data_IF_611573763029
#
_entry.id   IF_611573763029
#
_cell.length_a   1.000
_cell.length_b   1.000
_cell.length_c   1.000
_cell.angle_alpha   90.00
_cell.angle_beta   90.00
_cell.angle_gamma   90.00
#
_symmetry.space_group_name_H-M   'P 1'
#
loop_
_entity.id
_entity.type
_entity.pdbx_description
1 polymer ?
#
# COMPACT_ATOMS: atom_id res chain seq x y z
N UNK A 1 -11.20 2.59 -11.46
CA UNK A 1 -9.87 2.61 -10.65
C UNK A 1 -8.74 3.20 -11.68
N UNK A 2 -7.45 3.65 -11.24
CA UNK A 2 -6.13 3.68 -11.43
C UNK A 2 -5.23 2.53 -10.92
N UNK A 3 -4.18 1.63 -11.14
CA UNK A 3 -3.75 0.71 -10.93
C UNK A 3 -1.80 1.17 -10.99
N UNK A 4 -1.08 0.81 -9.93
CA UNK A 4 0.20 1.29 -9.94
C UNK A 4 0.72 0.16 -9.50
N UNK A 5 2.07 -0.08 -9.95
CA UNK A 5 3.21 -1.40 -9.45
C UNK A 5 4.14 -0.40 -9.04
N UNK A 6 4.22 -1.27 -7.66
CA UNK A 6 5.29 -0.52 -6.67
C UNK A 6 6.70 -1.38 -7.02
N UNK A 7 8.14 -0.72 -7.11
CA UNK A 7 9.29 -1.26 -7.37
C UNK A 7 9.90 -0.38 -6.68
N UNK A 8 10.86 -1.71 -5.36
CA UNK A 8 11.74 -0.62 -4.41
C UNK A 8 13.01 -0.61 -5.59
N UNK A 9 13.74 0.48 -5.33
CA UNK A 9 15.10 0.67 -5.83
C UNK A 9 15.85 0.77 -4.57
N UNK A 10 16.97 -0.17 -5.09
CA UNK A 10 18.16 -0.84 -4.13
C UNK A 10 19.60 0.39 -4.30
N UNK A 11 19.90 1.26 -4.99
CA UNK A 11 21.07 1.29 -5.02
C UNK A 11 21.80 2.77 -5.63
N UNK A 12 22.57 2.69 -4.80
CA UNK A 12 23.44 4.78 -4.58
C UNK A 12 23.41 5.27 -5.72
N UNK A 13 23.06 4.37 -6.82
CA UNK A 13 23.08 5.77 -8.43
C UNK A 13 21.31 5.53 -8.68
N UNK A 14 20.70 6.11 -7.90
CA UNK A 14 18.88 6.33 -8.12
C UNK A 14 18.56 7.15 -9.58
N UNK A 15 19.41 8.41 -9.86
CA UNK A 15 19.43 9.05 -10.89
C UNK A 15 19.45 8.26 -12.04
N UNK A 16 20.40 7.67 -12.42
CA UNK A 16 20.61 6.71 -13.46
C UNK A 16 19.60 5.23 -14.09
N UNK A 17 19.35 4.70 -12.55
CA UNK A 17 18.26 4.18 -12.56
C UNK A 17 16.69 4.75 -12.85
N UNK A 18 16.83 6.03 -12.78
CA UNK A 18 15.15 6.47 -12.56
C UNK A 18 15.49 6.95 -14.17
N UNK A 19 16.63 7.69 -14.96
CA UNK A 19 16.37 7.73 -16.21
C UNK A 19 16.30 6.95 -17.25
N UNK A 20 17.07 5.31 -16.99
CA UNK A 20 16.76 4.03 -17.62
C UNK A 20 15.28 3.75 -17.39
N UNK A 21 14.84 3.92 -16.32
CA UNK A 21 13.13 3.68 -16.02
C UNK A 21 12.13 4.45 -16.83
N UNK A 22 12.22 5.93 -16.93
CA UNK A 22 11.90 6.83 -17.29
C UNK A 22 11.85 6.08 -19.39
N UNK A 23 13.10 5.76 -20.10
CA UNK A 23 13.05 5.68 -21.25
C UNK A 23 12.57 4.13 -21.15
N UNK A 24 12.42 3.04 -21.15
CA UNK A 24 11.69 2.24 -21.10
C UNK A 24 10.15 2.15 -20.38
N UNK A 25 9.55 3.35 -19.59
CA UNK A 25 8.36 3.00 -19.93
C UNK A 25 7.43 4.17 -20.58
N UNK A 26 8.29 5.41 -20.91
CA UNK A 26 7.77 6.00 -21.79
C UNK A 26 6.66 7.15 -21.35
N UNK A 27 6.24 6.65 -20.02
CA UNK A 27 5.19 7.33 -19.09
C UNK A 27 5.67 7.63 -17.88
N UNK A 28 4.06 8.60 -17.03
CA UNK A 28 4.87 9.20 -15.61
C UNK A 28 5.02 8.32 -14.76
N UNK A 29 6.42 8.46 -14.17
CA UNK A 29 6.41 7.08 -13.08
C UNK A 29 6.78 8.29 -11.89
N UNK A 30 6.02 7.83 -10.64
CA UNK A 30 6.10 8.44 -9.56
C UNK A 30 7.02 8.05 -8.62
N UNK A 31 8.00 9.07 -8.33
CA UNK A 31 9.07 8.64 -7.43
C UNK A 31 9.22 9.07 -5.74
N UNK A 32 8.92 7.90 -4.62
CA UNK A 32 8.90 8.63 -3.38
C UNK A 32 10.75 8.69 -3.12
N UNK A 33 11.30 10.41 -2.88
CA UNK A 33 12.25 10.83 -2.78
C UNK A 33 13.18 10.01 -1.68
N UNK A 34 12.26 9.73 -0.72
CA UNK A 34 12.90 9.53 0.51
C UNK A 34 12.79 7.98 0.61
N UNK A 35 12.03 7.20 -0.03
CA UNK A 35 11.63 6.06 0.37
C UNK A 35 12.29 4.92 -0.57
N UNK A 36 12.81 5.30 -2.19
CA UNK A 36 13.33 4.61 -2.80
C UNK A 36 12.35 3.87 -3.22
N UNK A 37 10.74 4.13 -3.40
CA UNK A 37 9.76 3.51 -3.72
C UNK A 37 9.29 4.12 -5.43
N UNK A 38 9.31 3.73 -6.47
CA UNK A 38 9.29 3.80 -7.73
C UNK A 38 7.02 3.42 -7.97
N UNK A 39 6.69 4.05 -8.23
CA UNK A 39 5.07 3.50 -8.43
C UNK A 39 4.68 3.76 -9.75
N UNK A 40 4.57 2.84 -10.87
CA UNK A 40 4.24 2.74 -12.19
C UNK A 40 3.29 2.34 -12.40
N UNK A 41 2.42 3.47 -13.34
CA UNK A 41 0.54 3.27 -13.64
C UNK A 41 0.74 2.05 -14.58
N UNK A 42 -0.08 1.32 -14.21
CA UNK A 42 -0.70 -0.45 -14.59
C UNK A 42 -1.43 0.15 -15.51
N UNK A 43 -0.82 -1.10 -16.90
CA UNK A 43 -1.88 -1.36 -17.98
C UNK A 43 -2.04 -2.67 -18.36
N UNK A 44 -3.18 -3.06 -18.54
CA UNK A 44 -3.55 -4.34 -18.99
C UNK A 44 -3.36 -4.18 -21.01
N UNK A 45 -1.98 -4.16 -20.69
CA UNK A 45 -1.09 -4.84 -22.24
C UNK A 45 0.14 -5.83 -22.55
N UNK A 46 -0.19 -6.70 -23.46
CA UNK A 46 1.22 -7.53 -23.16
C UNK A 46 2.14 -6.60 -23.57
N UNK A 47 2.47 -5.52 -24.48
CA UNK A 47 3.14 -4.77 -24.34
C UNK A 47 3.81 -4.10 -23.13
N UNK A 48 3.28 -3.81 -22.12
CA UNK A 48 3.75 -3.45 -20.94
C UNK A 48 3.90 -4.72 -20.32
N UNK A 49 3.56 -5.70 -19.95
CA UNK A 49 4.42 -6.87 -19.51
C UNK A 49 5.65 -6.81 -19.77
N UNK A 50 5.90 -6.83 -21.18
CA UNK A 50 7.07 -7.38 -21.87
C UNK A 50 8.16 -5.90 -21.34
N UNK A 51 7.61 -4.60 -20.74
CA UNK A 51 8.26 -3.58 -20.53
C UNK A 51 8.88 -3.77 -18.88
N UNK A 52 7.56 -4.17 -18.25
CA UNK A 52 7.95 -4.54 -16.84
C UNK A 52 8.90 -6.19 -16.64
N UNK A 53 8.82 -6.54 -17.47
CA UNK A 53 9.81 -7.91 -17.52
C UNK A 53 11.67 -7.45 -17.71
N UNK A 54 11.77 -6.54 -18.84
CA UNK A 54 12.75 -6.23 -18.81
C UNK A 54 12.97 -4.97 -17.57
N UNK A 55 12.04 -4.08 -17.37
CA UNK A 55 12.69 -3.28 -15.87
C UNK A 55 13.75 -4.25 -14.62
N UNK A 56 12.99 -5.28 -14.47
CA UNK A 56 13.01 -6.56 -13.35
C UNK A 56 14.50 -6.89 -13.87
N UNK A 57 14.07 -7.76 -15.32
CA UNK A 57 16.21 -8.17 -15.90
C UNK A 57 17.36 -6.83 -16.27
N UNK A 58 16.87 -6.14 -16.62
CA UNK A 58 17.98 -5.14 -17.24
C UNK A 58 18.47 -4.21 -15.93
N UNK A 59 17.14 -3.70 -15.11
CA UNK A 59 17.42 -2.86 -13.89
C UNK A 59 17.60 -3.12 -12.80
N UNK A 60 17.33 -4.87 -12.17
CA UNK A 60 17.60 -5.15 -11.55
C UNK A 60 16.45 -4.83 -10.49
N UNK A 61 15.78 -4.14 -10.81
CA UNK A 61 14.15 -3.90 -9.73
C UNK A 61 13.22 -5.08 -9.96
N UNK A 62 12.94 -4.98 -8.28
CA UNK A 62 12.17 -6.08 -7.70
C UNK A 62 11.30 -5.11 -7.18
N UNK A 63 9.37 -5.94 -7.36
CA UNK A 63 8.44 -5.60 -7.35
C UNK A 63 8.55 -5.12 -5.34
N UNK A 64 7.76 -4.38 -4.83
CA UNK A 64 7.49 -4.02 -3.60
C UNK A 64 6.68 -5.18 -3.20
N UNK A 65 7.51 -6.53 -1.94
CA UNK A 65 6.09 -7.60 -1.51
C UNK A 65 6.39 -7.19 -0.65
N UNK A 66 5.08 -6.66 -0.05
CA UNK A 66 4.25 -6.04 1.09
C UNK A 66 4.55 -7.46 2.46
N UNK A 67 5.21 -7.20 3.50
CA UNK A 67 5.13 -7.93 4.35
C UNK A 67 4.41 -8.11 5.40
N UNK A 68 4.13 -8.61 6.74
CA UNK A 68 2.70 -8.55 7.89
C UNK A 68 3.44 -7.41 8.32
N UNK A 69 4.95 -6.47 8.52
CA UNK A 69 5.54 -5.57 9.65
C UNK A 69 5.49 -4.54 8.27
N UNK A 70 5.33 -4.59 7.07
CA UNK A 70 4.56 -3.55 6.15
C UNK A 70 3.12 -3.19 6.33
N UNK A 71 1.95 -3.70 6.49
CA UNK A 71 0.79 -3.54 6.64
C UNK A 71 0.72 -3.06 8.05
N UNK A 72 1.58 -4.01 8.89
CA UNK A 72 1.36 -3.24 10.41
C UNK A 72 1.38 -1.82 10.52
N UNK A 73 2.66 -1.37 9.69
CA UNK A 73 2.93 0.18 9.66
C UNK A 73 1.63 0.71 8.91
N UNK A 74 0.85 0.38 8.35
CA UNK A 74 0.02 0.99 7.54
C UNK A 74 -1.27 1.10 8.66
N UNK A 75 -1.43 0.11 8.95
CA UNK A 75 -2.71 0.21 10.43
C UNK A 75 -2.05 1.44 11.65
N UNK A 76 -0.59 1.41 11.72
CA UNK A 76 0.09 2.56 12.59
C UNK A 76 -0.18 3.42 12.33
N UNK A 77 -0.30 3.87 10.96
CA UNK A 77 0.25 5.35 10.28
C UNK A 77 -1.28 5.50 9.74
N UNK A 78 -2.27 4.59 10.16
CA UNK A 78 -4.16 5.03 10.15
C UNK A 78 -4.19 5.90 11.12
N UNK A 79 -3.45 5.85 12.42
CA UNK A 79 -3.49 6.64 13.38
C UNK A 79 -3.18 8.25 13.40
N UNK A 80 -1.45 8.27 12.95
CA UNK A 80 -1.03 9.33 12.95
C UNK A 80 -1.41 10.02 11.61
N UNK A 81 -1.82 9.73 10.15
CA UNK A 81 -2.21 10.61 9.36
C UNK A 81 -4.04 10.43 9.29
N UNK A 82 -4.92 10.07 9.98
CA UNK A 82 -6.18 10.01 10.27
C UNK A 82 -6.68 9.66 9.14
N UNK A 83 -6.38 7.95 8.73
CA UNK A 83 -6.74 7.58 7.62
C UNK A 83 -7.91 6.57 7.97
N UNK A 84 -8.75 6.62 7.32
CA UNK A 84 -10.39 5.51 7.56
C UNK A 84 -9.83 3.93 6.98
N UNK A 85 -9.99 3.00 7.79
CA UNK A 85 -9.19 1.52 7.41
C UNK A 85 -10.51 0.94 6.80
N UNK A 86 -10.80 0.62 5.42
CA UNK A 86 -12.21 0.17 4.86
C UNK A 86 -12.32 -1.03 5.31
N UNK A 87 -11.56 -1.70 4.72
CA UNK A 87 -11.08 -3.75 4.91
C UNK A 87 -9.83 -3.83 4.93
N UNK A 88 -9.46 -4.74 5.53
CA UNK A 88 -8.56 -5.79 5.78
C UNK A 88 -9.29 -7.52 4.80
N UNK A 89 -8.34 -7.27 3.64
CA UNK A 89 -8.31 -8.67 3.03
C UNK A 89 -7.14 -9.96 3.40
N UNK A 90 -7.41 -11.03 3.96
CA UNK A 90 -6.92 -11.84 4.16
C UNK A 90 -6.46 -13.10 2.99
N UNK A 91 -5.82 -13.73 3.20
CA UNK A 91 -5.19 -14.61 2.10
C UNK A 91 -5.93 -15.96 1.93
N UNK A 92 -6.90 -16.50 3.17
CA UNK A 92 -7.62 -17.16 3.37
C UNK A 92 -9.12 -16.60 4.20
N UNK A 93 -9.96 -17.24 3.88
CA UNK A 93 -11.21 -17.36 4.90
C UNK A 93 -11.34 -18.18 6.27
N UNK A 94 -10.34 -17.16 6.91
CA UNK A 94 -10.72 -17.95 8.20
C UNK A 94 -10.80 -17.28 9.74
N UNK A 95 -12.97 -16.98 8.98
CA UNK A 95 -13.80 -16.33 9.24
C UNK A 95 -13.96 -16.62 10.60
N UNK A 96 -13.76 -18.22 11.51
CA UNK A 96 -13.40 -18.09 12.85
C UNK A 96 -12.53 -17.63 13.50
N UNK A 97 -11.46 -17.45 13.23
CA UNK A 97 -10.05 -17.39 13.55
C UNK A 97 -9.97 -15.37 13.92
N UNK A 98 -11.18 -14.62 13.24
CA UNK A 98 -10.95 -13.17 13.35
C UNK A 98 -12.36 -12.64 13.37
N UNK A 99 -13.18 -12.78 14.18
CA UNK A 99 -14.48 -12.72 14.34
C UNK A 99 -15.11 -11.17 14.87
N UNK A 100 -14.13 -10.60 15.54
CA UNK A 100 -13.74 -9.00 16.40
C UNK A 100 -13.03 -8.02 15.64
N UNK A 101 -12.63 -9.08 14.12
CA UNK A 101 -11.44 -7.70 13.22
C UNK A 101 -12.24 -6.60 12.62
N UNK A 102 -13.73 -6.37 12.25
CA UNK A 102 -14.55 -6.28 11.89
C UNK A 102 -15.22 -5.16 12.47
N UNK A 103 -15.35 -5.50 13.55
CA UNK A 103 -16.36 -4.90 14.63
C UNK A 103 -15.35 -3.69 15.02
N UNK A 104 -13.66 -4.11 15.43
CA UNK A 104 -12.58 -3.01 15.95
C UNK A 104 -12.51 -2.02 14.71
N UNK A 105 -12.44 -2.74 13.58
CA UNK A 105 -12.32 -1.54 12.13
C UNK A 105 -13.70 -0.96 12.23
N UNK A 106 -14.70 -1.34 12.44
CA UNK A 106 -15.83 -0.18 12.60
C UNK A 106 -15.88 0.82 13.68
N UNK A 107 -15.17 0.55 15.12
CA UNK A 107 -15.12 1.22 16.03
C UNK A 107 -14.01 2.37 15.93
N UNK A 108 -13.19 1.94 15.25
CA UNK A 108 -11.86 2.71 14.84
C UNK A 108 -12.20 4.03 14.06
N UNK A 109 -13.04 3.61 13.10
CA UNK A 109 -13.24 4.54 11.89
C UNK A 109 -14.40 5.88 12.54
N UNK A 110 -15.25 5.52 13.61
CA UNK A 110 -15.88 6.39 14.33
C UNK A 110 -15.54 7.16 15.41
N UNK A 111 -14.45 6.43 16.26
CA UNK A 111 -14.05 6.78 17.78
C UNK A 111 -13.24 8.36 17.13
N UNK A 112 -13.72 9.30 17.72
CA UNK A 112 -12.94 10.70 18.00
C UNK A 112 -12.02 10.77 19.21
N UNK A 113 -11.65 9.70 20.05
CA UNK A 113 -10.50 10.09 21.10
C UNK A 113 -9.26 9.11 20.93
N UNK A 114 -8.09 9.74 20.80
CA UNK A 114 -7.09 9.42 20.58
C UNK A 114 -6.49 7.81 21.35
N UNK A 115 -6.54 8.08 22.50
CA UNK A 115 -6.56 6.94 23.10
C UNK A 115 -7.39 5.56 23.22
N UNK A 116 -8.86 5.40 22.77
CA UNK A 116 -9.66 4.81 22.22
C UNK A 116 -9.40 4.27 20.75
N UNK A 117 -8.75 5.12 19.89
CA UNK A 117 -7.93 4.51 18.21
C UNK A 117 -6.96 3.61 18.84
N UNK A 118 -6.19 4.40 19.74
CA UNK A 118 -4.55 3.43 20.17
C UNK A 118 -5.03 2.08 20.06
N UNK A 119 -5.59 2.17 21.42
CA UNK A 119 -6.35 0.68 21.73
C UNK A 119 -6.99 -0.44 20.98
N UNK A 120 -7.16 0.23 19.77
CA UNK A 120 -8.56 -0.13 18.68
C UNK A 120 -7.44 -0.87 17.56
N UNK A 121 -6.15 -0.56 17.34
CA UNK A 121 -5.43 -0.47 16.24
C UNK A 121 -4.73 -1.68 17.16
N UNK A 122 -4.17 -1.65 18.44
CA UNK A 122 -3.24 -2.61 19.12
C UNK A 122 -4.61 -3.96 18.79
N UNK A 123 -5.77 -3.64 19.27
CA UNK A 123 -6.55 -4.87 18.86
C UNK A 123 -6.95 -5.20 17.52
N UNK A 124 -6.24 -4.63 16.43
CA UNK A 124 -6.85 -4.94 15.01
C UNK A 124 -5.26 -6.16 14.63
N UNK A 125 -4.43 -5.35 15.74
CA UNK A 125 -2.86 -6.23 15.30
C UNK A 125 -2.68 -7.13 15.95
N UNK A 126 -3.69 -7.36 17.31
CA UNK A 126 -3.68 -8.69 17.87
C UNK A 126 -4.47 -9.75 17.20
N UNK A 127 -5.73 -9.43 16.64
CA UNK A 127 -6.62 -9.73 15.80
C UNK A 127 -6.02 -11.15 14.58
N UNK A 128 -4.69 -10.19 13.95
CA UNK A 128 -3.56 -10.61 12.84
C UNK A 128 -2.44 -11.04 13.23
N UNK A 129 -2.18 -10.98 14.55
CA UNK A 129 -0.78 -11.50 15.21
C UNK A 129 -0.54 -13.17 15.30
N UNK A 130 -1.74 -13.55 15.83
CA UNK A 130 -2.20 -15.48 15.52
C UNK A 130 -1.46 -16.06 14.37
N UNK A 131 -0.98 -15.33 13.36
CA UNK A 131 -0.28 -15.92 12.27
C UNK A 131 1.44 -15.66 12.75
N UNK A 132 2.03 -15.25 13.52
CA UNK A 132 3.79 -14.32 13.86
C UNK A 132 4.47 -15.55 13.58
N UNK A 133 3.97 -16.73 13.84
CA UNK A 133 4.93 -18.21 13.44
C UNK A 133 5.61 -18.56 12.33
N UNK A 134 4.90 -18.25 10.81
CA UNK A 134 5.17 -18.57 9.76
C UNK A 134 5.66 -17.07 9.00
N UNK A 135 7.13 -17.80 8.06
CA UNK A 135 7.25 -16.96 6.71
C UNK A 135 5.76 -16.51 5.54
N UNK A 136 5.13 -16.51 6.09
CA UNK A 136 3.78 -16.16 4.93
C UNK A 136 3.14 -14.96 5.32
N UNK A 137 2.75 -14.23 3.99
CA UNK A 137 2.34 -13.47 4.44
C UNK A 137 0.44 -13.27 4.45
N UNK A 138 -0.10 -12.95 5.78
CA UNK A 138 -1.75 -13.71 5.66
C UNK A 138 -2.53 -12.37 4.89
N UNK A 139 -2.41 -11.19 4.92
CA UNK A 139 -2.94 -10.10 4.75
C UNK A 139 -2.59 -9.93 3.16
N UNK A 140 -3.80 -10.20 2.60
CA UNK A 140 -3.68 -10.23 1.13
C UNK A 140 -3.83 -8.53 0.50
N UNK A 141 -4.37 -7.83 1.23
CA UNK A 141 -5.14 -6.16 1.39
C UNK A 141 -5.05 -5.73 1.95
N UNK A 142 -5.03 -4.58 2.17
CA UNK A 142 -5.45 -3.28 3.16
C UNK A 142 -6.20 -2.46 1.97
N UNK A 143 -7.81 -2.11 2.08
CA UNK A 143 -8.44 -0.91 1.89
C UNK A 143 -8.47 0.57 2.73
N UNK A 144 -7.97 1.52 2.29
CA UNK A 144 -8.06 2.57 3.63
C UNK A 144 -8.48 4.12 2.90
N UNK A 145 -9.34 4.77 3.22
CA UNK A 145 -10.08 5.92 2.83
C UNK A 145 -9.20 7.47 3.59
N UNK A 146 -8.55 7.93 2.90
CA UNK A 146 -8.09 9.50 3.37
C UNK A 146 -9.17 10.39 2.40
N UNK A 147 -9.23 11.55 3.38
CA UNK A 147 -10.15 12.18 3.71
C UNK A 147 -9.20 13.87 3.06
N UNK A 148 -9.23 14.32 1.65
CA UNK A 148 -8.24 15.24 0.59
C UNK A 148 -8.73 16.82 1.54
N UNK A 149 -10.19 16.94 1.56
CA UNK A 149 -11.04 18.03 1.69
C UNK A 149 -12.12 17.36 2.49
N UNK A 150 -12.94 18.47 3.09
CA UNK A 150 -14.23 18.26 3.59
C UNK A 150 -15.38 16.98 2.83
N UNK A 151 -15.05 17.28 1.34
CA UNK A 151 -16.26 16.59 0.64
C UNK A 151 -15.43 15.49 -0.66
N UNK A 152 -14.57 15.61 -0.34
CA UNK A 152 -13.06 14.58 -1.25
C UNK A 152 -12.45 13.25 -0.38
N UNK A 153 -12.66 12.21 -0.77
CA UNK A 153 -11.94 11.38 -0.05
C UNK A 153 -11.52 10.84 -1.54
N UNK A 154 -10.15 9.83 -1.04
CA UNK A 154 -9.64 8.91 -1.83
C UNK A 154 -9.64 7.70 -1.22
N UNK A 155 -9.74 6.52 -2.10
CA UNK A 155 -10.01 5.08 -1.86
C UNK A 155 -8.52 4.49 -2.24
N UNK A 156 -7.80 3.53 -1.60
CA UNK A 156 -7.12 3.25 -1.76
C UNK A 156 -6.95 1.86 -1.38
N UNK A 157 -6.67 0.45 -2.65
CA UNK A 157 -6.41 -0.76 -1.85
C UNK A 157 -4.71 -1.11 -2.32
N UNK A 158 -3.94 -1.29 -0.86
CA UNK A 158 -2.83 -1.81 -1.20
C UNK A 158 -2.51 -3.11 -1.36
N UNK A 159 -2.46 -4.17 -2.11
CA UNK A 159 -1.88 -5.29 -1.85
C UNK A 159 -0.58 -5.78 -1.65
N UNK A 160 -0.86 -7.06 -1.09
CA UNK A 160 0.58 -7.70 -0.99
C UNK A 160 1.48 -7.83 -2.09
N UNK A 161 1.22 -8.20 -3.04
CA UNK A 161 2.41 -7.80 -4.26
C UNK A 161 2.79 -6.80 -4.78
N UNK A 162 2.50 -5.61 -4.00
CA UNK A 162 3.14 -3.97 -4.18
C UNK A 162 2.12 -3.66 -5.61
N UNK A 163 0.76 -3.74 -5.30
CA UNK A 163 -0.54 -3.22 -6.36
C UNK A 163 -0.88 -1.93 -5.71
N UNK A 164 -0.91 -0.84 -6.14
CA UNK A 164 -1.37 0.41 -5.44
C UNK A 164 -3.04 0.35 -6.15
N UNK A 165 -4.01 0.45 -5.99
CA UNK A 165 -4.94 0.71 -6.79
C UNK A 165 -5.80 1.94 -6.26
N UNK A 166 -6.67 3.20 -6.89
CA UNK A 166 -6.73 3.95 -6.63
C UNK A 166 -7.92 4.70 -7.29
N UNK A 167 -8.51 5.54 -6.52
CA UNK A 167 -9.73 6.22 -7.49
C UNK A 167 -9.26 7.20 -9.10
N UNK A 168 -9.88 7.00 -9.83
CA UNK A 168 -9.83 7.96 -11.25
C UNK A 168 -8.66 8.85 -10.97
N UNK A 169 -9.90 9.13 -9.88
CA UNK A 169 -9.43 11.04 -10.21
C UNK A 169 -8.24 11.52 -8.95
N UNK A 170 -7.00 10.56 -9.03
CA UNK A 170 -6.25 10.76 -7.74
C UNK A 170 -4.82 11.31 -8.90
N UNK A 171 -4.38 12.60 -8.06
CA UNK A 171 -3.44 13.31 -9.27
C UNK A 171 -2.07 12.28 -8.35
N UNK A 172 -0.80 12.33 -9.28
CA UNK A 172 0.07 12.77 -8.98
C UNK A 172 0.94 12.31 -7.49
N UNK A 173 0.66 13.97 -7.04
CA UNK A 173 0.58 14.02 -5.38
C UNK A 173 -0.57 13.54 -4.32
N UNK A 174 -1.16 12.87 -4.68
CA UNK A 174 -1.65 12.38 -3.99
C UNK A 174 -1.29 10.89 -3.23
N UNK A 175 -1.06 10.14 -5.13
CA UNK A 175 -0.14 9.21 -4.90
C UNK A 175 1.18 9.01 -4.05
N UNK A 176 2.12 10.17 -4.15
CA UNK A 176 3.06 10.30 -3.25
C UNK A 176 2.70 10.62 -2.02
N UNK A 177 1.48 11.78 -1.26
CA UNK A 177 1.02 11.51 -0.10
C UNK A 177 0.89 10.08 0.15
N UNK A 178 0.09 9.32 -0.41
CA UNK A 178 -0.45 8.25 -0.33
C UNK A 178 0.52 6.77 0.32
N UNK A 179 1.69 6.67 -0.80
CA UNK A 179 2.63 6.18 -0.51
C UNK A 179 3.53 6.21 0.64
N UNK A 180 4.06 7.65 0.99
CA UNK A 180 4.74 7.93 1.77
C UNK A 180 3.98 8.09 3.33
N UNK A 181 2.26 8.36 3.64
CA UNK A 181 1.44 8.07 4.40
C UNK A 181 1.54 6.55 4.87
N UNK A 182 1.07 5.73 4.09
CA UNK A 182 0.74 4.07 4.27
C UNK A 182 1.53 3.33 4.39
N UNK A 183 3.03 3.53 3.84
CA UNK A 183 3.81 2.93 3.23
C UNK A 183 4.92 3.25 4.62
N UNK A 184 5.09 4.46 5.56
CA UNK A 184 5.89 4.56 6.05
C UNK A 184 5.33 5.99 7.20
#
# INVERSE_FOLDING_TARGET
MVEFILFKLFNDNKKITLDRLYNIIGEKIICTEEKNIVCIPYQYSHAYRKKIKRIEKELGLKKYILTNSDFYKILENSLYYNLSIQKINLTEDLEESHQYLREYINKFNVSNLDNDKYSLIDKIIEELEWCYDEEEIFVKSIEVRMMKNRNKALYLCIDKYGILSADLEVKEEDILSIVNKCLY
#
